data_IF_697149204694
#
_entry.id   IF_697149204694
#
_cell.length_a   1.000
_cell.length_b   1.000
_cell.length_c   1.000
_cell.angle_alpha   90.00
_cell.angle_beta   90.00
_cell.angle_gamma   90.00
#
_symmetry.space_group_name_H-M   'P 1'
#
loop_
_entity.id
_entity.type
_entity.pdbx_description
1 polymer ?
#
# COMPACT_ATOMS: atom_id res chain seq x y z
N UNK A 1 -8.51 -22.12 -7.67
CA UNK A 1 -6.66 -21.53 -8.21
C UNK A 1 -7.32 -19.93 -8.75
N UNK A 2 -6.73 -19.40 -8.78
CA UNK A 2 -6.66 -18.29 -8.96
C UNK A 2 -6.36 -17.79 -10.28
N UNK A 3 -7.39 -16.83 -11.34
CA UNK A 3 -6.82 -16.42 -12.47
C UNK A 3 -6.55 -15.08 -12.85
N UNK A 4 -7.34 -14.31 -11.87
CA UNK A 4 -7.67 -12.87 -12.44
C UNK A 4 -6.86 -11.76 -10.99
N UNK A 5 -5.21 -11.31 -11.45
CA UNK A 5 -4.63 -10.64 -10.53
C UNK A 5 -4.68 -9.58 -10.83
N UNK A 6 -5.10 -8.89 -9.44
CA UNK A 6 -5.58 -7.32 -10.00
C UNK A 6 -4.47 -6.78 -8.51
N UNK A 7 -3.03 -6.10 -9.39
CA UNK A 7 -2.29 -5.16 -8.75
C UNK A 7 -2.92 -3.51 -8.17
N UNK A 8 -2.72 -3.29 -7.03
CA UNK A 8 -2.90 -1.81 -6.71
C UNK A 8 -1.96 -1.33 -5.77
N UNK A 9 -1.51 -0.38 -6.22
CA UNK A 9 -0.65 0.74 -5.99
C UNK A 9 -1.32 1.74 -4.73
N UNK A 10 -1.47 1.86 -3.70
CA UNK A 10 -2.12 2.79 -2.82
C UNK A 10 -1.25 4.27 -2.48
N UNK A 11 -2.38 5.01 -2.62
CA UNK A 11 -1.88 6.41 -2.30
C UNK A 11 -2.59 7.25 -1.78
N UNK A 12 -2.66 8.18 -0.83
CA UNK A 12 -3.51 9.14 0.32
C UNK A 12 -5.19 9.28 -0.47
N UNK A 13 -5.35 9.92 -1.70
CA UNK A 13 -5.90 10.45 -2.69
C UNK A 13 -6.84 9.56 -3.18
N UNK A 14 -5.84 8.53 -4.42
CA UNK A 14 -5.90 7.56 -5.02
C UNK A 14 -5.77 6.30 -5.15
N UNK A 15 -6.25 5.10 -5.80
CA UNK A 15 -5.26 4.20 -5.85
C UNK A 15 -5.13 3.54 -7.26
N UNK A 16 -3.95 3.12 -7.76
CA UNK A 16 -3.89 2.98 -9.69
C UNK A 16 -3.88 1.06 -9.40
N UNK A 17 -4.70 0.95 -10.78
CA UNK A 17 -5.01 -0.55 -10.70
C UNK A 17 -4.59 -0.87 -12.12
N UNK A 18 -4.15 -2.33 -11.96
CA UNK A 18 -3.80 -2.74 -13.04
C UNK A 18 -4.43 -4.39 -13.26
N UNK A 19 -4.81 -5.30 -13.96
CA UNK A 19 -5.38 -6.10 -13.80
C UNK A 19 -4.45 -7.58 -14.96
N UNK A 20 -4.08 -8.47 -14.88
CA UNK A 20 -3.59 -9.60 -15.51
C UNK A 20 -4.44 -10.59 -15.75
N UNK A 21 -4.64 -11.36 -16.06
CA UNK A 21 -5.28 -12.69 -16.46
C UNK A 21 -4.28 -14.16 -16.22
N UNK A 22 -4.42 -14.65 -15.82
CA UNK A 22 -3.42 -16.13 -16.27
C UNK A 22 -2.95 -16.67 -17.19
N UNK A 23 -4.17 -16.63 -18.20
CA UNK A 23 -4.32 -16.78 -19.67
C UNK A 23 -3.66 -16.06 -20.22
N UNK A 24 -3.34 -14.51 -20.17
CA UNK A 24 -2.48 -13.42 -20.97
C UNK A 24 -0.99 -13.91 -21.28
N UNK A 25 -0.52 -14.81 -20.33
CA UNK A 25 0.58 -14.79 -20.93
C UNK A 25 1.41 -14.88 -22.15
N UNK A 26 0.53 -15.22 -22.99
CA UNK A 26 0.87 -15.18 -24.46
C UNK A 26 1.12 -13.88 -25.55
N UNK A 27 0.07 -13.15 -24.61
CA UNK A 27 0.23 -11.71 -25.64
C UNK A 27 0.31 -10.67 -24.55
N UNK A 28 1.26 -9.81 -24.98
CA UNK A 28 1.75 -8.61 -23.96
C UNK A 28 0.84 -7.34 -24.28
N UNK A 29 -0.70 -7.67 -24.17
CA UNK A 29 -1.66 -6.15 -24.93
C UNK A 29 -2.89 -6.82 -23.86
N UNK A 30 -2.86 -7.38 -23.30
CA UNK A 30 -3.87 -6.95 -22.38
C UNK A 30 -4.02 -6.67 -20.45
N UNK A 31 -2.68 -5.91 -20.59
CA UNK A 31 -3.26 -5.00 -19.13
C UNK A 31 -3.97 -3.78 -19.40
N UNK A 32 -4.52 -4.55 -18.60
CA UNK A 32 -6.12 -2.83 -18.30
C UNK A 32 -5.64 -2.22 -17.01
N UNK A 33 -5.27 -0.65 -17.42
CA UNK A 33 -5.11 -0.45 -15.99
C UNK A 33 -6.17 1.17 -15.92
N UNK A 34 -6.60 1.99 -15.06
CA UNK A 34 -7.01 2.54 -14.63
C UNK A 34 -7.13 3.38 -12.70
N UNK A 35 -7.49 4.67 -12.60
CA UNK A 35 -6.83 5.15 -11.40
C UNK A 35 -8.47 5.29 -11.22
N UNK A 36 -8.55 5.16 -9.50
CA UNK A 36 -9.96 5.54 -8.65
C UNK A 36 -9.26 6.07 -7.53
N UNK A 37 -10.21 6.95 -7.18
CA UNK A 37 -10.37 8.03 -5.87
C UNK A 37 -10.51 6.94 -4.76
N UNK A 38 -9.25 6.76 -3.51
CA UNK A 38 -9.39 6.74 -2.47
C UNK A 38 -10.50 6.48 -1.35
N UNK A 39 -11.65 6.30 -2.03
CA UNK A 39 -12.51 6.64 -1.24
C UNK A 39 -14.10 5.53 -1.15
N UNK A 40 -14.92 5.55 -0.46
CA UNK A 40 -16.00 4.44 -0.40
C UNK A 40 -16.75 4.46 -2.10
N UNK A 41 -16.78 5.35 -2.37
CA UNK A 41 -17.48 5.43 -4.32
C UNK A 41 -16.72 5.39 -4.54
N UNK A 42 -15.23 5.58 -5.15
CA UNK A 42 -13.82 4.81 -5.93
C UNK A 42 -13.92 3.17 -5.24
N UNK A 43 -14.08 2.63 -4.56
CA UNK A 43 -13.64 1.27 -4.42
C UNK A 43 -14.71 0.25 -4.83
N UNK A 44 -16.25 1.16 -5.19
CA UNK A 44 -17.21 0.85 -5.64
C UNK A 44 -17.53 0.85 -7.01
N UNK A 45 -16.43 1.93 -8.09
CA UNK A 45 -16.14 1.90 -9.14
C UNK A 45 -15.31 0.88 -9.59
N UNK A 46 -13.97 1.04 -8.68
CA UNK A 46 -13.01 -0.27 -8.97
C UNK A 46 -13.49 -1.64 -9.28
N UNK A 47 -14.37 -2.03 -8.19
CA UNK A 47 -14.86 -3.30 -8.25
C UNK A 47 -15.83 -3.90 -9.83
N UNK A 48 -16.82 -2.63 -9.55
CA UNK A 48 -17.25 -2.78 -11.23
C UNK A 48 -16.28 -2.62 -12.19
N UNK A 49 -15.28 -2.16 -12.22
CA UNK A 49 -14.43 -1.89 -13.27
C UNK A 49 -13.50 -3.16 -13.52
N UNK A 50 -13.24 -3.63 -12.01
CA UNK A 50 -12.39 -5.32 -12.55
C UNK A 50 -13.50 -6.80 -13.30
N UNK A 51 -14.87 -6.36 -12.77
CA UNK A 51 -15.95 -7.04 -13.04
C UNK A 51 -16.06 -7.05 -14.85
N UNK A 52 -15.92 -5.93 -14.98
CA UNK A 52 -16.10 -5.39 -16.29
C UNK A 52 -14.97 -6.25 -17.14
N UNK A 53 -13.59 -5.99 -16.63
CA UNK A 53 -12.32 -6.49 -17.23
C UNK A 53 -12.11 -7.88 -16.70
N UNK A 54 -13.20 -8.53 -16.32
CA UNK A 54 -12.90 -10.05 -16.21
C UNK A 54 -12.57 -10.95 -16.94
N UNK A 55 -13.40 -10.59 -18.07
CA UNK A 55 -13.85 -11.31 -19.23
C UNK A 55 -14.44 -12.84 -19.07
N UNK A 56 -15.58 -12.76 -17.43
CA UNK A 56 -16.75 -13.74 -17.00
C UNK A 56 -15.74 -14.82 -16.51
N UNK A 57 -14.26 -14.00 -15.73
CA UNK A 57 -13.92 -15.17 -14.45
C UNK A 57 -14.56 -14.67 -13.20
N UNK A 58 -14.59 -15.74 -12.55
CA UNK A 58 -15.82 -16.24 -11.23
C UNK A 58 -14.62 -15.09 -10.27
N UNK A 59 -15.37 -14.36 -9.66
CA UNK A 59 -14.94 -13.23 -8.62
C UNK A 59 -14.09 -14.03 -7.54
N UNK A 60 -14.49 -15.12 -6.99
CA UNK A 60 -13.54 -16.22 -6.31
C UNK A 60 -12.33 -16.39 -6.87
N UNK A 61 -11.84 -16.24 -8.22
CA UNK A 61 -11.19 -16.38 -8.42
C UNK A 61 -9.87 -15.55 -9.00
N UNK A 62 -10.22 -14.17 -8.56
CA UNK A 62 -9.97 -12.63 -8.22
C UNK A 62 -8.36 -12.88 -7.08
N UNK A 63 -7.70 -12.04 -7.35
CA UNK A 63 -6.53 -11.85 -6.46
C UNK A 63 -6.23 -10.50 -6.30
N UNK A 64 -6.67 -9.90 -5.18
CA UNK A 64 -6.24 -8.18 -5.09
C UNK A 64 -4.72 -8.21 -4.30
N UNK A 65 -3.82 -7.81 -5.10
CA UNK A 65 -2.71 -7.55 -4.35
C UNK A 65 -2.09 -6.12 -4.22
N UNK A 66 -1.75 -5.62 -2.86
CA UNK A 66 -0.95 -4.28 -3.00
C UNK A 66 0.21 -4.72 -1.83
N UNK A 67 0.89 -3.12 -2.33
CA UNK A 67 2.26 -3.16 -1.18
C UNK A 67 1.40 -2.56 0.39
N UNK A 68 2.07 -3.30 0.93
CA UNK A 68 1.31 -2.70 2.35
C UNK A 68 2.05 -1.48 3.02
N UNK A 69 1.32 -0.71 2.32
CA UNK A 69 1.77 0.96 3.14
C UNK A 69 0.97 1.52 4.15
N UNK A 70 1.08 0.40 4.92
CA UNK A 70 0.00 0.97 6.17
C UNK A 70 -1.61 1.52 6.26
N UNK A 71 -1.36 2.91 6.28
CA UNK A 71 -2.98 3.38 6.67
C UNK A 71 -3.41 3.95 5.78
N UNK A 72 -3.07 4.04 4.41
CA UNK A 72 -3.80 4.07 2.97
C UNK A 72 -4.14 2.56 2.02
N UNK A 73 -3.66 1.69 2.56
CA UNK A 73 -4.28 0.48 1.96
C UNK A 73 -5.92 0.06 3.01
N UNK A 74 -5.47 0.40 3.94
CA UNK A 74 -6.41 -0.26 4.87
C UNK A 74 -8.02 -0.05 4.17
N UNK A 75 -8.44 1.35 4.30
CA UNK A 75 -10.04 1.46 3.81
C UNK A 75 -10.26 0.58 2.52
N UNK A 76 -9.81 -0.17 1.76
CA UNK A 76 -10.03 -0.04 0.74
C UNK A 76 -9.84 -1.86 0.84
N UNK A 77 -8.83 -2.14 1.68
CA UNK A 77 -8.64 -3.39 2.27
C UNK A 77 -10.17 -3.90 2.82
N UNK A 78 -10.61 -3.19 3.61
CA UNK A 78 -11.28 -3.26 4.34
C UNK A 78 -12.96 -3.25 3.92
N UNK A 79 -12.77 -2.57 2.73
CA UNK A 79 -14.28 -2.35 1.76
C UNK A 79 -14.10 -4.04 0.98
N UNK A 80 -12.94 -4.25 0.68
CA UNK A 80 -12.93 -5.88 -0.49
C UNK A 80 -13.18 -6.68 0.77
N UNK A 81 -12.60 -7.19 1.56
CA UNK A 81 -12.69 -8.03 2.73
C UNK A 81 -13.95 -8.39 3.35
N UNK A 82 -14.81 -7.23 3.55
CA UNK A 82 -16.33 -7.32 3.79
C UNK A 82 -16.91 -7.24 2.59
N UNK A 83 -16.81 -8.11 1.31
CA UNK A 83 -17.61 -7.55 -0.07
C UNK A 83 -17.00 -9.59 -0.29
N UNK A 84 -15.72 -10.11 0.91
CA UNK A 84 -15.87 -11.70 0.43
C UNK A 84 -14.70 -11.74 -0.61
N UNK A 85 -13.85 -10.83 -1.46
CA UNK A 85 -12.61 -10.78 -1.94
C UNK A 85 -11.44 -11.19 -1.01
N UNK A 86 -10.62 -12.37 -2.02
CA UNK A 86 -9.29 -12.25 -1.79
C UNK A 86 -8.13 -11.43 -1.80
N UNK A 87 -7.43 -11.02 -0.90
CA UNK A 87 -6.88 -9.84 -0.74
C UNK A 87 -5.16 -10.57 -0.46
N UNK A 88 -4.36 -9.78 -0.90
CA UNK A 88 -3.21 -10.16 -0.74
C UNK A 88 -2.32 -8.57 -0.03
N UNK A 89 -2.00 -8.20 1.22
CA UNK A 89 -0.76 -6.89 1.27
C UNK A 89 0.31 -7.82 0.98
N UNK A 90 1.51 -7.35 0.49
CA UNK A 90 2.75 -7.83 0.37
C UNK A 90 3.96 -6.68 0.89
N UNK A 91 4.96 -7.46 1.44
CA UNK A 91 5.94 -6.34 2.16
C UNK A 91 6.64 -5.42 0.08
N UNK A 92 6.19 -4.51 0.70
CA UNK A 92 7.30 -3.51 -0.80
C UNK A 92 8.56 -4.03 -1.49
N UNK A 93 9.31 -4.27 -0.22
CA UNK A 93 10.50 -5.03 -0.58
C UNK A 93 10.58 -5.84 -1.51
N UNK A 94 9.63 -7.71 -1.06
CA UNK A 94 9.55 -8.30 -1.31
C UNK A 94 8.98 -8.36 -2.90
N UNK A 95 8.59 -7.37 -3.59
CA UNK A 95 7.84 -6.97 -4.43
C UNK A 95 8.63 -6.71 -5.54
N UNK A 96 9.08 -5.70 -4.55
CA UNK A 96 10.65 -4.60 -5.30
C UNK A 96 11.63 -5.86 -6.18
N UNK A 97 12.22 -6.73 -5.21
CA UNK A 97 13.24 -7.76 -5.04
C UNK A 97 13.23 -8.60 -6.13
N UNK A 98 11.41 -9.14 -6.65
CA UNK A 98 11.15 -9.89 -7.33
C UNK A 98 10.99 -9.01 -8.69
N UNK A 99 10.88 -8.13 -9.16
CA UNK A 99 10.63 -7.24 -10.23
C UNK A 99 12.09 -6.75 -11.07
N UNK A 100 13.12 -7.19 -10.61
CA UNK A 100 14.46 -6.99 -11.04
C UNK A 100 14.63 -4.87 -11.46
N UNK A 101 15.64 -5.17 -12.00
CA UNK A 101 15.88 -3.28 -12.22
C UNK A 101 15.13 -2.98 -13.58
N UNK A 102 14.33 -2.11 -13.40
CA UNK A 102 12.84 -1.29 -14.13
C UNK A 102 13.60 0.59 -14.21
N UNK A 103 13.96 0.66 -15.11
CA UNK A 103 13.86 2.39 -15.77
C UNK A 103 13.17 3.18 -15.81
N UNK A 104 12.03 2.81 -15.70
CA UNK A 104 10.61 3.53 -15.75
C UNK A 104 9.80 3.66 -14.33
N UNK A 105 10.12 4.58 -13.59
CA UNK A 105 9.42 4.74 -12.57
C UNK A 105 7.53 5.44 -13.22
N UNK A 106 6.52 4.80 -13.23
CA UNK A 106 5.09 5.20 -13.63
C UNK A 106 4.12 4.75 -12.49
N UNK A 107 2.92 5.46 -12.40
CA UNK A 107 2.10 5.22 -10.93
C UNK A 107 1.51 3.55 -11.71
N UNK A 108 1.43 3.44 -13.36
CA UNK A 108 0.92 2.36 -14.24
C UNK A 108 1.52 1.23 -14.10
N UNK A 109 2.75 1.43 -14.34
CA UNK A 109 4.22 0.58 -14.06
C UNK A 109 4.00 -0.25 -12.58
N UNK A 110 3.83 1.03 -11.55
CA UNK A 110 3.94 0.08 -10.09
C UNK A 110 2.56 -0.69 -9.92
N UNK A 111 1.56 -0.25 -9.79
CA UNK A 111 0.23 -1.18 -10.19
C UNK A 111 0.52 -2.67 -10.98
N UNK A 112 0.94 -2.26 -12.37
CA UNK A 112 1.51 -3.39 -13.00
C UNK A 112 2.42 -4.50 -12.98
N UNK A 113 3.10 -4.02 -11.96
CA UNK A 113 4.41 -4.67 -11.40
C UNK A 113 3.35 -6.11 -10.36
N UNK A 114 2.83 -4.89 -9.43
CA UNK A 114 2.26 -5.57 -8.48
C UNK A 114 1.43 -6.59 -8.89
N UNK A 115 0.63 -6.65 -9.87
CA UNK A 115 0.02 -7.71 -10.48
C UNK A 115 0.52 -8.77 -11.46
N UNK A 116 1.42 -8.22 -11.72
CA UNK A 116 2.32 -9.28 -12.32
C UNK A 116 3.24 -10.43 -11.11
N UNK A 117 3.62 -9.63 -10.22
CA UNK A 117 3.87 -10.14 -8.48
C UNK A 117 2.91 -11.00 -8.47
N UNK A 118 1.80 -11.01 -8.10
CA UNK A 118 0.95 -11.70 -7.50
C UNK A 118 0.62 -12.52 -8.55
N UNK A 119 0.26 -12.78 -9.32
CA UNK A 119 0.28 -13.54 -10.81
C UNK A 119 1.31 -15.05 -10.44
N UNK A 120 2.76 -14.42 -10.05
CA UNK A 120 3.70 -15.34 -10.16
C UNK A 120 4.17 -16.01 -9.19
N UNK A 121 3.55 -15.68 -7.84
CA UNK A 121 3.96 -16.04 -6.23
C UNK A 121 2.26 -16.35 -5.74
N UNK A 122 1.41 -15.96 -6.47
CA UNK A 122 0.16 -16.33 -6.11
C UNK A 122 -0.21 -17.69 -5.05
N UNK A 123 1.15 -18.50 -5.07
CA UNK A 123 0.92 -19.70 -4.35
C UNK A 123 1.49 -19.52 -2.72
N UNK A 124 2.05 -17.95 -2.44
CA UNK A 124 2.50 -17.76 -1.25
C UNK A 124 1.72 -17.03 -0.93
N UNK A 125 0.30 -16.33 -0.96
CA UNK A 125 -0.72 -15.39 -0.65
C UNK A 125 -1.07 -15.77 0.89
N UNK A 126 -1.00 -14.85 1.32
CA UNK A 126 -1.58 -15.01 2.59
C UNK A 126 -2.52 -13.78 2.93
N UNK A 127 -3.88 -14.30 3.09
CA UNK A 127 -4.92 -13.43 2.93
C UNK A 127 -4.88 -12.56 3.93
N UNK A 128 -5.71 -11.17 3.64
CA UNK A 128 -5.63 -9.94 4.35
C UNK A 128 -6.32 -10.33 5.49
N UNK A 129 -6.40 -10.31 6.65
CA UNK A 129 -7.56 -9.97 7.51
C UNK A 129 -7.41 -8.64 8.45
N UNK A 130 -8.59 -8.02 8.34
CA UNK A 130 -8.80 -6.76 8.95
C UNK A 130 -8.12 -7.13 10.61
N UNK A 131 -7.72 -5.86 11.58
CA UNK A 131 -7.44 -6.36 12.98
C UNK A 131 -8.88 -5.93 13.40
N UNK A 132 -8.97 -6.71 14.62
CA UNK A 132 -10.29 -6.50 15.11
C UNK A 132 -10.29 -5.06 15.63
N UNK A 133 -11.92 -4.44 15.94
CA UNK A 133 -11.73 -2.98 16.50
C UNK A 133 -10.81 -2.73 17.44
N UNK A 134 -10.70 -3.10 18.76
CA UNK A 134 -10.09 -3.28 19.59
C UNK A 134 -8.65 -3.42 19.40
N UNK A 135 -8.00 -4.34 18.71
CA UNK A 135 -6.61 -4.09 18.15
C UNK A 135 -6.12 -3.43 17.13
N UNK A 136 -7.39 -2.30 16.28
CA UNK A 136 -6.69 -1.66 15.81
C UNK A 136 -7.01 -0.07 16.61
N UNK A 137 -7.87 0.12 17.65
CA UNK A 137 -7.60 1.27 18.57
C UNK A 137 -6.04 0.89 18.80
N UNK A 138 -5.94 0.13 19.82
CA UNK A 138 -4.91 -0.41 20.69
C UNK A 138 -3.33 0.30 19.67
N UNK A 139 -3.15 0.05 18.41
CA UNK A 139 -1.76 0.08 17.30
C UNK A 139 -2.27 1.68 17.37
N UNK A 140 -3.40 2.16 16.84
CA UNK A 140 -3.23 3.50 16.56
C UNK A 140 -2.75 4.28 18.16
N UNK A 141 -3.40 4.26 19.11
CA UNK A 141 -3.12 5.13 20.67
C UNK A 141 -1.17 4.82 20.91
N UNK A 142 -0.86 3.11 20.03
CA UNK A 142 0.60 2.91 20.12
C UNK A 142 0.80 4.09 19.54
N UNK A 143 0.99 3.91 18.28
CA UNK A 143 1.91 4.81 17.10
C UNK A 143 1.85 6.18 17.18
N UNK A 144 0.59 6.70 17.81
CA UNK A 144 -0.08 8.33 18.54
C UNK A 144 1.48 8.54 19.56
N UNK A 145 1.46 7.77 20.44
CA UNK A 145 2.45 7.76 22.02
C UNK A 145 3.91 7.75 21.11
N UNK A 146 4.40 6.85 20.12
CA UNK A 146 5.67 6.72 19.58
C UNK A 146 5.49 8.28 18.75
N UNK A 147 4.98 8.91 17.79
CA UNK A 147 5.07 9.70 17.58
C UNK A 147 5.07 11.36 18.77
N UNK A 148 4.36 11.30 19.68
CA UNK A 148 4.66 12.20 20.41
C UNK A 148 5.65 12.28 21.21
N UNK A 149 6.03 10.94 21.70
CA UNK A 149 7.63 10.40 22.30
C UNK A 149 8.52 10.98 21.69
N UNK A 150 8.61 11.06 19.95
CA UNK A 150 9.49 11.47 19.26
C UNK A 150 10.12 13.05 19.28
N UNK A 151 8.47 13.33 19.16
CA UNK A 151 8.58 14.95 19.41
C UNK A 151 9.16 15.39 20.52
N UNK A 152 8.78 14.88 21.52
CA UNK A 152 9.38 15.22 23.17
C UNK A 152 11.26 15.03 23.03
N UNK A 153 11.65 14.30 22.49
CA UNK A 153 12.95 13.94 21.72
C UNK A 153 13.38 15.08 21.73
N UNK A 154 12.85 15.54 19.98
CA UNK A 154 13.18 16.14 19.43
C UNK A 154 12.93 17.89 20.27
N UNK A 155 12.56 18.09 20.78
CA UNK A 155 11.95 19.30 21.27
C UNK A 155 13.52 19.40 22.74
N UNK A 156 13.42 18.47 23.23
CA UNK A 156 14.65 17.89 24.65
C UNK A 156 15.92 18.66 23.88
N UNK A 157 16.50 17.75 22.59
CA UNK A 157 17.46 17.70 21.90
C UNK A 157 17.91 19.71 21.49
N UNK A 158 16.64 19.88 20.68
CA UNK A 158 16.44 21.43 20.60
C UNK A 158 17.08 22.10 21.92
N UNK A 159 16.07 22.17 22.84
CA UNK A 159 16.50 22.77 24.06
C UNK A 159 17.94 22.92 24.57
N UNK A 160 18.73 21.29 24.75
CA UNK A 160 20.32 21.44 24.85
C UNK A 160 20.99 22.39 24.38
N UNK A 161 20.96 22.36 22.59
CA UNK A 161 21.60 22.85 21.69
C UNK A 161 21.56 24.02 21.83
N UNK A 162 20.12 24.94 21.99
CA UNK A 162 19.74 26.23 22.32
C UNK A 162 20.33 26.83 23.45
N UNK A 163 20.78 26.20 24.46
CA UNK A 163 21.34 26.46 25.93
C UNK A 163 23.01 26.38 25.71
N UNK A 164 23.47 25.37 25.34
CA UNK A 164 24.92 25.41 24.60
C UNK A 164 25.36 26.38 23.72
N UNK A 165 24.57 26.95 22.88
CA UNK A 165 24.64 28.12 22.18
C UNK A 165 24.58 29.33 22.96
N UNK A 166 23.82 29.70 24.18
CA UNK A 166 23.98 30.67 24.97
C UNK A 166 24.64 30.86 25.83
N UNK A 167 25.47 29.89 26.55
CA UNK A 167 26.59 29.52 27.33
C UNK A 167 28.25 29.96 26.68
N UNK A 168 27.98 29.40 25.35
CA UNK A 168 29.29 29.80 24.62
C UNK A 168 29.05 31.31 24.14
N UNK A 169 28.16 32.05 23.66
CA UNK A 169 28.13 33.27 23.06
C UNK A 169 28.17 34.43 24.60
N UNK A 170 28.12 33.68 25.66
CA UNK A 170 28.01 34.22 27.22
C UNK A 170 29.68 34.56 27.30
N UNK A 171 29.95 33.12 27.12
CA UNK A 171 31.32 33.07 27.33
C UNK A 171 32.92 34.07 26.80
N UNK A 172 31.90 34.14 25.37
CA UNK A 172 32.85 35.08 24.28
C UNK A 172 32.70 36.41 24.96
N UNK A 173 31.53 36.88 25.47
CA UNK A 173 31.62 38.04 25.66
C UNK A 173 32.57 39.08 27.18
N UNK A 174 32.65 38.19 27.93
CA UNK A 174 33.56 38.21 28.89
C UNK A 174 35.27 38.44 28.90
N UNK A 175 35.26 38.44 27.49
CA UNK A 175 37.09 38.79 26.88
C UNK A 175 36.82 40.06 26.65
#
# INVERSE_FOLDING_TARGET
MKNLFIGIDFSKEKVDVAIISAEGLVETSARVFNEFKNSVSGYKQLVKWVDKNSNGIDPSMWLFCGENTGDYSKPLCNHLYGKGYDIWLENAKCIKDASGIRRLKSDRADASMIAEYAMRNHDKAVGYEPLSESLGQLREYYLYRQMVVRHRCSFEVRRGEKRLMMEKSAAKTVI
#
